data_IF_061132233208
#
_entry.id   IF_061132233208
#
_cell.length_a   1.000
_cell.length_b   1.000
_cell.length_c   1.000
_cell.angle_alpha   90.00
_cell.angle_beta   90.00
_cell.angle_gamma   90.00
#
_symmetry.space_group_name_H-M   'P 1'
#
loop_
_entity.id
_entity.type
_entity.pdbx_description
1 polymer ?
#
# COMPACT_ATOMS: atom_id res chain seq x y z
N UNK A 1 -16.83 -1.86 -17.82
CA UNK A 1 -17.00 -0.68 -16.94
C UNK A 1 -15.85 0.44 -16.16
N UNK A 2 -15.58 0.81 -16.03
CA UNK A 2 -14.68 1.49 -15.23
C UNK A 2 -14.98 0.86 -13.48
N UNK A 3 -13.84 0.41 -13.12
CA UNK A 3 -14.10 -0.63 -11.44
C UNK A 3 -13.07 0.46 -10.55
N UNK A 4 -14.27 1.77 -10.76
CA UNK A 4 -13.89 2.98 -9.42
C UNK A 4 -14.91 3.26 -8.72
N UNK A 5 -15.09 3.18 -7.70
CA UNK A 5 -15.97 3.46 -6.94
C UNK A 5 -15.24 4.22 -5.34
N UNK A 6 -16.34 4.98 -4.68
CA UNK A 6 -15.90 5.57 -3.55
C UNK A 6 -17.44 5.38 -2.35
N UNK A 7 -17.04 5.12 -1.15
CA UNK A 7 -18.32 5.27 -0.29
C UNK A 7 -17.47 5.64 1.34
N UNK A 8 -18.12 6.30 2.57
CA UNK A 8 -17.86 6.55 3.34
C UNK A 8 -18.83 5.43 4.24
N UNK A 9 -17.56 4.89 5.30
CA UNK A 9 -18.44 3.78 6.32
C UNK A 9 -17.84 4.45 7.83
N UNK A 10 -18.22 5.14 9.00
CA UNK A 10 -18.02 5.47 9.58
C UNK A 10 -17.64 6.80 9.42
N UNK A 11 -16.28 6.92 10.25
CA UNK A 11 -15.02 8.23 10.20
C UNK A 11 -14.17 7.98 8.61
N UNK A 12 -14.26 7.05 7.96
CA UNK A 12 -13.59 6.29 7.12
C UNK A 12 -13.97 6.59 5.40
N UNK A 13 -13.56 7.59 4.38
CA UNK A 13 -13.59 7.47 3.30
C UNK A 13 -12.68 6.34 2.43
N UNK A 14 -13.76 5.72 1.71
CA UNK A 14 -12.47 4.22 1.09
C UNK A 14 -13.05 4.98 -0.46
N UNK A 15 -11.66 4.64 -1.09
CA UNK A 15 -11.62 4.60 -2.27
C UNK A 15 -10.92 3.70 -3.19
N UNK A 16 -11.72 3.23 -4.16
CA UNK A 16 -11.35 1.73 -5.25
C UNK A 16 -11.03 2.15 -6.45
N UNK A 17 -9.36 2.20 -6.52
CA UNK A 17 -8.32 2.53 -8.17
C UNK A 17 -8.37 0.92 -8.88
N UNK A 18 -7.94 0.93 -9.85
CA UNK A 18 -7.45 -0.40 -11.06
C UNK A 18 -6.51 0.45 -11.15
N UNK A 19 -5.48 -0.60 -10.87
CA UNK A 19 -4.22 -0.80 -11.24
C UNK A 19 -3.92 -0.90 -12.72
N UNK A 20 -4.77 -1.88 -13.41
CA UNK A 20 -4.79 -2.18 -14.85
C UNK A 20 -4.55 -1.01 -15.79
N UNK A 21 -5.05 0.05 -15.59
CA UNK A 21 -4.81 1.36 -16.52
C UNK A 21 -3.46 1.49 -16.38
N UNK A 22 -2.92 1.84 -15.11
CA UNK A 22 -1.17 2.03 -14.97
C UNK A 22 -0.27 0.83 -15.71
N UNK A 23 -1.35 -0.31 -15.78
CA UNK A 23 -0.10 -1.98 -16.21
C UNK A 23 -0.41 -1.64 -17.76
N UNK A 24 -1.10 -1.28 -18.56
CA UNK A 24 -1.63 -1.58 -20.29
C UNK A 24 -1.59 -0.37 -20.65
N UNK A 25 -1.08 1.04 -20.43
CA UNK A 25 -1.65 2.41 -20.79
C UNK A 25 -0.97 2.35 -22.32
N UNK A 26 0.42 1.51 -22.72
CA UNK A 26 0.54 1.48 -23.97
C UNK A 26 -0.41 0.54 -25.13
N UNK A 27 -1.10 -0.50 -24.57
CA UNK A 27 -2.09 -1.45 -25.32
C UNK A 27 -3.26 -0.73 -25.14
N UNK A 28 -3.85 -0.13 -24.31
CA UNK A 28 -5.21 0.53 -23.97
C UNK A 28 -5.29 1.83 -24.25
N UNK A 29 -4.11 2.42 -24.42
CA UNK A 29 -4.25 3.64 -24.42
C UNK A 29 -4.26 4.96 -23.14
N UNK A 30 -4.14 5.94 -23.22
CA UNK A 30 -4.24 6.99 -21.76
C UNK A 30 -5.89 7.41 -21.53
N UNK A 31 -6.28 7.14 -22.20
CA UNK A 31 -7.81 7.45 -22.06
C UNK A 31 -8.22 6.67 -20.56
N UNK A 32 -8.06 5.58 -20.12
CA UNK A 32 -8.78 5.55 -19.25
C UNK A 32 -8.08 5.90 -18.12
N UNK A 33 -6.80 6.35 -17.75
CA UNK A 33 -5.96 6.26 -16.88
C UNK A 33 -6.13 7.87 -16.56
N UNK A 34 -6.68 9.01 -17.68
CA UNK A 34 -6.46 10.05 -17.46
C UNK A 34 -8.24 10.32 -16.94
N UNK A 35 -9.06 9.55 -17.16
CA UNK A 35 -10.73 9.00 -16.66
C UNK A 35 -10.50 8.68 -15.31
N UNK A 36 -9.34 7.74 -15.13
CA UNK A 36 -9.73 7.62 -13.84
C UNK A 36 -8.90 8.31 -12.61
N UNK A 37 -7.71 9.30 -13.23
CA UNK A 37 -7.29 10.42 -12.82
C UNK A 37 -8.51 11.67 -12.54
N UNK A 38 -9.42 12.06 -13.44
CA UNK A 38 -9.92 13.00 -13.46
C UNK A 38 -11.15 12.21 -12.29
N UNK A 39 -11.14 11.19 -12.61
CA UNK A 39 -12.70 10.75 -11.43
C UNK A 39 -12.02 11.00 -10.04
N UNK A 40 -10.94 10.48 -9.88
CA UNK A 40 -10.18 10.82 -8.18
C UNK A 40 -10.02 12.21 -7.92
N UNK A 41 -9.27 12.86 -9.00
CA UNK A 41 -10.01 14.25 -8.50
C UNK A 41 -10.78 14.89 -8.62
N UNK A 42 -12.15 15.02 -8.58
CA UNK A 42 -13.06 15.29 -8.18
C UNK A 42 -13.49 14.67 -7.08
N UNK A 43 -13.68 12.87 -6.61
CA UNK A 43 -13.64 12.25 -5.50
C UNK A 43 -12.86 12.81 -4.40
N UNK A 44 -11.49 13.19 -4.74
CA UNK A 44 -10.74 14.06 -3.36
C UNK A 44 -10.71 15.70 -3.88
N UNK A 45 -11.54 16.06 -5.06
CA UNK A 45 -11.02 17.58 -4.95
C UNK A 45 -9.60 18.39 -5.08
N UNK A 46 -9.57 18.18 -6.36
CA UNK A 46 -7.93 19.25 -7.25
C UNK A 46 -6.70 18.00 -7.53
N UNK A 47 -5.85 19.09 -8.73
CA UNK A 47 -4.88 18.78 -9.34
C UNK A 47 -3.33 18.79 -8.46
N UNK A 48 -1.77 18.46 -8.98
CA UNK A 48 -1.02 18.08 -10.34
C UNK A 48 -0.49 16.65 -10.11
N UNK A 49 -0.13 16.39 -11.47
CA UNK A 49 1.06 15.06 -11.40
C UNK A 49 2.14 15.23 -12.36
N UNK A 50 2.84 14.45 -13.14
CA UNK A 50 4.78 14.48 -13.58
C UNK A 50 4.07 14.14 -15.16
N UNK A 51 5.09 14.85 -16.03
CA UNK A 51 5.79 14.38 -17.11
C UNK A 51 4.10 13.68 -17.87
N UNK A 52 2.82 14.47 -18.61
CA UNK A 52 2.19 14.34 -19.03
C UNK A 52 0.81 13.12 -18.61
N UNK A 53 1.42 11.66 -17.42
CA UNK A 53 0.80 11.02 -16.88
C UNK A 53 0.69 11.34 -15.31
N UNK A 54 -0.45 10.98 -14.52
CA UNK A 54 -0.78 10.99 -13.39
C UNK A 54 -0.36 10.75 -12.38
N UNK A 55 0.79 10.61 -11.70
CA UNK A 55 0.94 9.61 -10.68
C UNK A 55 0.08 9.87 -9.22
N UNK A 56 0.10 8.79 -8.60
CA UNK A 56 -0.90 8.76 -7.50
C UNK A 56 -0.30 9.37 -5.83
N UNK A 57 0.90 9.17 -5.93
CA UNK A 57 1.92 9.84 -4.88
C UNK A 57 1.61 11.15 -4.68
N UNK A 58 1.46 12.45 -5.54
CA UNK A 58 1.14 13.66 -4.93
C UNK A 58 -0.22 14.29 -4.98
N UNK A 59 -1.54 13.58 -5.31
CA UNK A 59 -2.79 13.46 -4.55
C UNK A 59 -3.23 12.82 -3.30
N UNK A 60 -2.20 11.67 -2.78
CA UNK A 60 -2.58 10.61 -1.83
C UNK A 60 -1.90 11.66 -0.77
N UNK A 61 -0.47 12.47 -1.15
CA UNK A 61 0.13 13.30 -0.33
C UNK A 61 -0.63 14.37 0.51
N UNK A 62 -1.11 14.76 -0.64
CA UNK A 62 -2.02 16.47 -0.83
C UNK A 62 -3.55 16.21 -0.55
N UNK A 63 -4.06 14.91 0.14
CA UNK A 63 -5.27 14.86 0.62
C UNK A 63 -4.65 13.97 1.88
N UNK A 64 -3.64 14.03 2.25
CA UNK A 64 -3.79 13.30 3.71
C UNK A 64 -4.26 12.05 3.84
N UNK A 65 -3.90 10.86 2.41
CA UNK A 65 -3.96 9.74 2.45
C UNK A 65 -3.25 8.90 3.65
N UNK A 66 -4.17 8.25 4.41
CA UNK A 66 -3.77 7.80 5.98
C UNK A 66 -3.26 6.04 5.76
N UNK A 67 -3.42 5.20 4.47
CA UNK A 67 -3.46 3.97 4.55
C UNK A 67 -3.70 3.55 2.88
N UNK A 68 -2.82 2.91 2.23
CA UNK A 68 -3.08 2.42 1.35
C UNK A 68 -2.87 1.03 0.66
N UNK A 69 -3.81 0.22 0.37
CA UNK A 69 -4.10 -1.39 0.48
C UNK A 69 -3.88 -1.63 -1.22
N UNK A 70 -3.09 -2.60 -1.35
CA UNK A 70 -2.38 -3.45 -2.55
C UNK A 70 -2.23 -4.96 -2.54
N UNK A 71 -2.71 -5.57 -3.35
CA UNK A 71 -2.47 -7.19 -3.99
C UNK A 71 -2.03 -7.32 -5.14
N UNK A 72 -1.87 -8.46 -5.91
CA UNK A 72 -1.28 -8.76 -7.01
C UNK A 72 0.04 -9.24 -6.52
N UNK A 73 0.75 -9.22 -5.60
CA UNK A 73 2.30 -10.20 -4.81
C UNK A 73 1.46 -11.04 -3.64
N UNK A 74 1.81 -12.17 -4.29
CA UNK A 74 1.20 -13.37 -3.14
C UNK A 74 1.73 -13.65 -1.48
N UNK A 75 2.16 -12.28 -0.94
CA UNK A 75 2.35 -12.24 0.42
C UNK A 75 2.15 -10.96 1.20
N UNK A 76 1.87 -11.25 2.56
CA UNK A 76 1.67 -9.52 3.12
C UNK A 76 3.38 -9.11 3.42
N UNK A 77 2.59 -7.36 3.33
CA UNK A 77 4.54 -6.44 3.43
C UNK A 77 3.61 -5.11 3.69
N UNK A 78 4.57 -5.08 4.82
CA UNK A 78 3.90 -3.36 5.66
C UNK A 78 5.32 -2.57 5.45
N UNK A 79 5.09 -1.57 5.11
CA UNK A 79 6.10 -0.38 5.19
C UNK A 79 5.73 0.58 6.28
N UNK A 80 6.77 1.19 6.47
CA UNK A 80 6.58 2.48 7.19
C UNK A 80 5.69 3.55 6.49
N UNK A 81 5.43 4.67 7.19
CA UNK A 81 5.10 5.70 6.55
C UNK A 81 5.89 6.38 5.50
N UNK A 82 6.05 6.80 4.00
CA UNK A 82 6.72 6.50 2.95
C UNK A 82 5.94 8.03 2.22
N UNK A 83 6.83 9.01 1.51
CA UNK A 83 6.55 9.80 1.02
C UNK A 83 7.39 10.90 0.04
N UNK A 84 7.49 10.86 -1.24
CA UNK A 84 8.62 11.74 -2.06
C UNK A 84 9.81 10.85 -2.07
N UNK A 85 9.48 9.24 -2.34
CA UNK A 85 11.10 8.37 -1.92
C UNK A 85 12.01 8.67 -0.87
N UNK A 86 10.92 9.19 0.40
CA UNK A 86 11.67 9.35 1.74
C UNK A 86 10.38 8.12 2.77
N UNK A 87 11.21 7.31 3.87
CA UNK A 87 10.55 6.70 5.13
C UNK A 87 10.66 7.60 6.27
N UNK A 88 9.75 7.22 6.91
CA UNK A 88 10.74 7.10 8.46
C UNK A 88 10.42 6.31 9.25
N UNK A 89 11.19 5.54 9.49
CA UNK A 89 11.30 5.13 10.36
C UNK A 89 11.25 4.85 12.18
N UNK A 90 10.58 4.00 12.83
CA UNK A 90 10.49 4.18 14.33
C UNK A 90 11.18 2.95 14.83
N UNK A 91 12.47 2.48 14.11
CA UNK A 91 13.61 1.40 14.57
C UNK A 91 12.75 -0.31 14.86
N UNK A 92 11.42 -0.52 14.05
CA UNK A 92 11.40 -1.60 13.86
C UNK A 92 11.39 -2.60 12.74
N UNK A 93 11.89 -3.65 12.86
CA UNK A 93 11.73 -4.35 11.59
C UNK A 93 12.08 -5.96 12.13
N UNK A 94 11.28 -6.69 11.20
CA UNK A 94 11.24 -8.13 11.43
C UNK A 94 11.87 -8.71 10.33
N UNK A 95 13.40 -9.44 10.40
CA UNK A 95 14.25 -9.76 9.01
C UNK A 95 13.57 -11.49 9.18
N UNK A 96 13.28 -12.17 9.57
CA UNK A 96 13.02 -13.39 9.55
C UNK A 96 12.34 -14.21 8.98
N UNK A 97 11.95 -13.80 7.76
CA UNK A 97 11.34 -14.58 6.56
C UNK A 97 11.73 -14.95 5.02
N UNK A 98 11.25 -15.76 4.25
CA UNK A 98 11.84 -16.42 3.19
C UNK A 98 11.23 -15.33 1.65
N UNK A 99 12.39 -14.34 1.86
CA UNK A 99 11.82 -13.37 0.92
C UNK A 99 13.41 -13.30 0.29
N UNK A 100 13.40 -12.11 -0.78
CA UNK A 100 14.57 -11.42 -1.18
C UNK A 100 15.59 -11.10 0.35
N UNK A 101 16.84 -11.82 -0.14
CA UNK A 101 17.98 -12.10 1.19
C UNK A 101 18.60 -10.76 1.54
N UNK A 102 18.08 -9.10 0.94
CA UNK A 102 18.15 -7.95 1.48
C UNK A 102 16.58 -7.14 1.71
N UNK A 103 15.91 -7.32 2.23
CA UNK A 103 14.48 -6.42 2.69
C UNK A 103 14.90 -5.05 2.20
N UNK A 104 13.74 -4.13 1.54
CA UNK A 104 14.53 -2.93 1.42
C UNK A 104 13.82 -2.49 2.86
N UNK A 105 14.61 -1.41 2.98
CA UNK A 105 14.70 -0.62 4.23
C UNK A 105 13.80 0.56 4.63
N UNK A 106 12.49 0.93 4.26
CA UNK A 106 11.22 1.19 4.22
C UNK A 106 10.06 -0.15 4.80
N UNK A 107 10.58 -1.44 4.31
CA UNK A 107 9.94 -2.29 4.78
C UNK A 107 9.84 -2.87 6.47
N UNK A 108 8.54 -2.29 6.83
CA UNK A 108 9.14 -2.51 8.62
C UNK A 108 8.77 -4.67 8.70
N UNK A 109 7.41 -4.94 7.80
CA UNK A 109 7.25 -6.30 7.83
C UNK A 109 6.93 -6.72 6.98
N UNK A 110 7.71 -8.72 7.21
CA UNK A 110 6.72 -9.14 5.55
C UNK A 110 6.75 -10.86 6.14
N UNK A 111 5.43 -10.71 6.06
CA UNK A 111 4.81 -12.76 5.84
C UNK A 111 4.34 -13.02 4.67
N UNK A 112 5.27 -14.73 4.71
CA UNK A 112 5.19 -15.29 3.87
C UNK A 112 4.17 -16.46 4.23
N UNK A 113 3.03 -15.84 4.32
CA UNK A 113 1.89 -16.60 4.85
C UNK A 113 0.35 -16.37 4.00
N UNK A 114 -0.10 -17.10 4.23
CA UNK A 114 -2.07 -16.95 3.99
C UNK A 114 -2.39 -16.03 5.33
N UNK A 115 -3.17 -15.12 4.68
CA UNK A 115 -3.69 -14.10 6.10
C UNK A 115 -4.97 -13.14 5.30
N UNK A 116 -5.39 -12.88 6.28
CA UNK A 116 -6.18 -11.55 5.45
C UNK A 116 -5.84 -10.31 7.01
N UNK A 117 -6.37 -8.86 6.61
CA UNK A 117 -6.10 -8.08 7.44
C UNK A 117 -7.58 -7.71 8.30
N UNK A 118 -7.58 -7.42 9.18
CA UNK A 118 -8.61 -6.72 9.92
C UNK A 118 -8.24 -5.36 10.74
N UNK A 119 -9.16 -4.19 10.37
CA UNK A 119 -9.18 -2.90 10.83
C UNK A 119 -10.41 -2.43 11.80
N UNK A 120 -9.88 -2.48 12.74
CA UNK A 120 -10.56 -1.73 13.71
C UNK A 120 -10.49 -0.17 13.80
N UNK A 121 -11.34 0.70 13.04
CA UNK A 121 -11.68 2.03 13.46
C UNK A 121 -12.65 1.97 14.45
N UNK A 122 -11.56 2.70 15.51
CA UNK A 122 -12.00 3.09 17.10
C UNK A 122 -12.72 4.43 16.89
N UNK A 123 -12.55 5.14 16.24
CA UNK A 123 -13.08 7.31 15.74
C UNK A 123 -12.28 7.56 15.09
N UNK A 124 -12.30 8.51 14.55
CA UNK A 124 -12.02 9.25 13.61
C UNK A 124 -10.38 10.02 13.70
N UNK A 125 -9.41 9.31 14.69
CA UNK A 125 -8.18 9.52 15.35
C UNK A 125 -7.55 7.92 15.09
N UNK A 126 -7.89 7.20 15.54
CA UNK A 126 -7.44 5.87 15.71
C UNK A 126 -8.11 4.54 15.25
N UNK A 127 -7.42 4.02 14.58
CA UNK A 127 -7.29 2.50 13.69
C UNK A 127 -6.33 1.69 14.44
N UNK A 128 -6.84 0.48 14.85
CA UNK A 128 -6.19 -0.70 14.97
C UNK A 128 -6.14 -1.44 13.62
N UNK A 129 -5.13 -2.24 13.21
CA UNK A 129 -4.83 -2.93 11.69
C UNK A 129 -3.84 -4.35 12.57
N UNK A 130 -4.50 -5.39 12.23
CA UNK A 130 -4.28 -6.85 12.23
C UNK A 130 -4.27 -7.47 11.60
N UNK A 131 -2.67 -8.22 10.97
CA UNK A 131 -2.82 -8.99 9.90
C UNK A 131 -3.19 -10.63 10.67
N UNK A 132 -3.58 -11.01 10.83
CA UNK A 132 -4.53 -12.58 11.03
C UNK A 132 -3.52 -13.43 10.12
N UNK A 133 -3.07 -14.84 10.50
CA UNK A 133 -2.31 -16.26 9.51
C UNK A 133 -3.57 -17.16 9.59
N UNK A 134 -4.10 -17.79 8.70
CA UNK A 134 -4.74 -18.87 8.78
C UNK A 134 -4.06 -20.03 8.68
N UNK A 135 -2.53 -20.16 7.98
CA UNK A 135 -1.32 -21.11 8.69
C UNK A 135 -0.97 -20.86 10.06
N UNK A 136 -1.42 -20.71 10.69
CA UNK A 136 -1.20 -20.33 12.30
C UNK A 136 -2.61 -20.76 13.17
N UNK A 137 -3.59 -21.27 12.25
CA UNK A 137 -4.67 -21.07 13.45
C UNK A 137 -5.09 -19.79 13.93
N UNK A 138 -5.60 -19.28 13.35
CA UNK A 138 -6.07 -17.84 12.75
C UNK A 138 -5.12 -16.72 13.80
N UNK A 139 -3.71 -17.03 14.31
CA UNK A 139 -2.90 -16.47 15.46
C UNK A 139 -3.10 -15.02 14.84
N UNK A 140 -2.82 -13.99 15.39
CA UNK A 140 -2.48 -11.83 14.69
C UNK A 140 -0.64 -12.71 14.92
N UNK A 141 -0.30 -12.22 13.59
CA UNK A 141 1.08 -12.26 12.99
C UNK A 141 1.64 -10.79 12.67
N UNK A 142 0.89 -9.96 12.68
CA UNK A 142 1.26 -8.43 12.82
C UNK A 142 0.28 -7.35 13.32
N UNK A 143 0.28 -6.51 14.52
CA UNK A 143 -0.47 -5.52 14.31
C UNK A 143 -0.04 -4.26 14.87
N UNK A 144 -0.64 -2.91 14.37
CA UNK A 144 -0.20 -1.67 14.66
C UNK A 144 -1.42 -1.02 15.17
N UNK A 145 -1.08 -0.06 15.30
CA UNK A 145 -2.06 1.10 15.74
C UNK A 145 -1.69 2.27 14.94
N UNK A 146 -2.59 2.45 14.07
CA UNK A 146 -2.54 4.25 13.77
C UNK A 146 -2.99 5.37 14.23
N UNK A 147 -2.33 6.25 14.42
CA UNK A 147 -3.05 7.04 15.52
C UNK A 147 -2.40 8.79 14.77
N UNK A 148 -3.83 9.88 14.84
CA UNK A 148 -3.58 10.99 13.84
C UNK A 148 -4.44 11.84 14.85
N UNK A 149 -3.72 13.42 14.76
CA UNK A 149 -4.53 14.19 15.78
C UNK A 149 -5.78 14.23 14.67
N UNK A 150 -6.94 15.33 15.38
CA UNK A 150 -8.22 15.36 14.54
C UNK A 150 -7.71 17.00 13.43
N UNK A 151 -8.02 16.69 12.35
CA UNK A 151 -7.84 17.48 11.51
C UNK A 151 -6.61 17.71 11.11
N UNK A 152 -5.09 16.93 11.45
CA UNK A 152 -3.88 16.34 10.86
C UNK A 152 -3.63 16.62 9.29
N UNK A 153 -3.26 16.95 8.53
CA UNK A 153 -2.17 16.36 7.55
C UNK A 153 -0.55 17.06 7.18
N UNK A 154 0.09 15.87 6.80
CA UNK A 154 1.37 15.99 7.00
C UNK A 154 1.65 17.25 6.08
N UNK A 155 1.69 18.40 6.26
CA UNK A 155 1.82 19.47 5.22
C UNK A 155 3.79 19.00 4.61
N UNK A 156 3.94 20.01 3.32
CA UNK A 156 5.73 19.44 3.06
C UNK A 156 6.70 20.57 3.99
N UNK A 157 5.79 21.53 5.20
CA UNK A 157 7.21 21.99 6.11
C UNK A 157 7.20 21.08 6.95
N UNK A 158 6.45 20.48 7.49
CA UNK A 158 6.16 19.40 8.55
C UNK A 158 7.17 18.20 7.88
N UNK A 159 7.04 17.75 6.85
CA UNK A 159 7.89 16.48 6.22
C UNK A 159 9.32 17.49 6.39
N UNK A 160 9.68 19.15 5.99
CA UNK A 160 10.83 19.46 5.93
C UNK A 160 11.62 19.57 7.41
N UNK A 161 10.80 19.96 8.47
CA UNK A 161 11.27 20.24 10.01
C UNK A 161 11.18 18.46 10.02
N UNK A 162 11.02 17.59 9.98
CA UNK A 162 11.31 16.09 10.26
C UNK A 162 11.77 15.23 9.26
N UNK A 163 13.25 15.55 8.52
CA UNK A 163 13.15 14.97 7.78
C UNK A 163 13.27 13.55 7.30
N UNK A 164 12.33 12.81 6.38
CA UNK A 164 12.72 11.41 6.52
C UNK A 164 14.04 10.40 5.95
N UNK A 165 14.24 9.63 6.01
CA UNK A 165 15.14 8.61 5.08
C UNK A 165 14.86 8.44 3.87
N UNK A 166 16.46 8.70 2.91
CA UNK A 166 16.01 8.74 1.39
C UNK A 166 15.79 7.10 1.39
N UNK A 167 14.74 6.47 0.51
CA UNK A 167 15.26 5.54 -0.73
C UNK A 167 16.79 5.09 -0.47
N UNK A 168 17.09 3.99 -0.55
CA UNK A 168 18.36 3.10 -1.00
C UNK A 168 18.31 4.09 -2.55
N UNK A 169 19.80 4.09 -3.42
CA UNK A 169 19.83 4.30 -4.99
C UNK A 169 19.77 3.05 -5.23
N UNK A 170 19.01 2.92 -6.34
CA UNK A 170 18.85 1.51 -7.22
C UNK A 170 20.31 0.80 -7.68
N UNK A 171 20.62 -0.07 -6.83
CA UNK A 171 21.26 -0.68 -7.34
C UNK A 171 20.36 -1.46 -8.60
N UNK A 172 21.54 -2.05 -9.59
CA UNK A 172 21.22 -3.03 -10.51
C UNK A 172 19.42 -3.57 -9.77
N UNK A 173 18.68 -3.92 -11.07
CA UNK A 173 17.20 -3.95 -10.51
C UNK A 173 17.60 -5.66 -10.29
N UNK A 174 16.91 -6.02 -8.76
CA UNK A 174 16.98 -7.03 -7.93
C UNK A 174 16.83 -8.03 -9.02
N UNK A 175 17.01 -9.12 -9.07
CA UNK A 175 16.73 -10.70 -9.98
C UNK A 175 15.63 -10.32 -9.31
N UNK A 176 14.76 -10.43 -10.42
CA UNK A 176 12.98 -11.40 -10.20
C UNK A 176 13.72 -12.65 -10.16
N UNK A 177 13.87 -13.02 -8.78
CA UNK A 177 13.74 -14.67 -8.66
C UNK A 177 12.25 -14.96 -8.43
N UNK A 178 11.50 -15.54 -10.20
CA UNK A 178 10.26 -15.76 -9.77
C UNK A 178 10.81 -17.45 -9.03
N UNK A 179 10.83 -18.01 -7.67
CA UNK A 179 10.06 -18.53 -7.10
C UNK A 179 8.85 -18.75 -6.78
N UNK A 180 8.62 -19.06 -8.21
CA UNK A 180 6.96 -20.07 -8.06
C UNK A 180 6.56 -20.63 -6.88
N UNK A 181 5.97 -20.53 -6.21
CA UNK A 181 5.66 -21.87 -5.57
C UNK A 181 4.94 -22.97 -6.44
N UNK A 182 5.78 -24.04 -6.04
CA UNK A 182 5.47 -25.35 -6.87
C UNK A 182 3.87 -25.25 -6.59
N UNK A 183 2.94 -25.20 -7.81
CA UNK A 183 1.21 -25.16 -7.75
C UNK A 183 1.06 -26.18 -6.36
N UNK A 184 0.25 -25.92 -6.08
CA UNK A 184 -0.39 -26.82 -4.74
C UNK A 184 -1.09 -28.15 -5.59
N UNK A 185 -0.44 -28.99 -5.28
CA UNK A 185 -0.57 -30.54 -5.94
C UNK A 185 -2.07 -30.46 -5.89
N UNK A 186 -2.79 -31.05 -7.09
CA UNK A 186 -4.09 -31.35 -7.47
C UNK A 186 -4.24 -32.64 -6.00
N UNK A 187 -4.82 -32.35 -4.68
CA UNK A 187 -5.12 -33.32 -4.00
C UNK A 187 -6.46 -33.49 -4.24
N UNK A 188 -7.45 -34.56 -5.08
CA UNK A 188 -8.00 -34.95 -5.02
C UNK A 188 -9.26 -35.08 -3.54
N UNK A 189 -9.63 -34.67 -2.80
CA UNK A 189 -10.40 -35.24 -2.14
C UNK A 189 -11.00 -36.42 -2.56
N UNK A 190 -11.12 -37.32 -1.79
CA UNK A 190 -12.10 -39.05 -1.72
C UNK A 190 -13.22 -38.42 -1.89
N UNK A 191 -14.10 -39.35 -2.99
CA UNK A 191 -15.68 -39.28 -2.94
C UNK A 191 -16.98 -39.75 -1.71
#
# INVERSE_FOLDING_TARGET
MPFLFSFDLGPVHWVGLSTEYYGYYDTVGKGPLLTQYSWLQKDLAIRVGHNDLPGLESPFIQYGVDLGFWGHQHFYERFFPVANKKYWDSGCHTPNTPFDKTPVPFSAKRLNQYGYTILNISNGTHIHIEQISIDKDDAVVDHFWLTKDAGFVATEEMRLRNPGTNFPSVQQPLPFQDNAIPAPGIHNLPR
#
